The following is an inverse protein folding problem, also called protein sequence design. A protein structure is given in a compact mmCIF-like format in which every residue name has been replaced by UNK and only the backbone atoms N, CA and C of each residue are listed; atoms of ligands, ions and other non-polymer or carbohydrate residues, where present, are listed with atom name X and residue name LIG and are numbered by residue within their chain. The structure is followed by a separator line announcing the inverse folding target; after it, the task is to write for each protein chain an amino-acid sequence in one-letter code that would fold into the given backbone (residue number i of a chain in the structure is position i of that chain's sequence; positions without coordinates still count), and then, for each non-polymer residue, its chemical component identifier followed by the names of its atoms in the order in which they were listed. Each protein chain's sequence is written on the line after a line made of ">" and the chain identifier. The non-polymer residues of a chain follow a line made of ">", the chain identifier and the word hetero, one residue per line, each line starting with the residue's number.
data_IF_732185170359
#
_entry.id   IF_732185170359
#
_cell.length_a   1.000
_cell.length_b   1.000
_cell.length_c   1.000
_cell.angle_alpha   90.00
_cell.angle_beta   90.00
_cell.angle_gamma   90.00
#
_symmetry.space_group_name_H-M   'P 1'
#
loop_
_entity.id
_entity.type
_entity.pdbx_description
1 polymer ?
#
# COMPACT_ATOMS: atom_id res chain seq x y z
N UNK A 1 9.61 -8.53 43.46
CA UNK A 1 8.56 -8.28 42.19
C UNK A 1 8.47 -8.88 40.80
N UNK A 2 7.93 -10.08 40.42
CA UNK A 2 8.66 -10.28 39.17
C UNK A 2 7.52 -9.69 38.33
N UNK A 3 8.66 -9.27 37.61
CA UNK A 3 8.52 -8.07 36.30
C UNK A 3 7.43 -8.89 35.32
N UNK A 4 6.50 -8.92 34.83
CA UNK A 4 5.59 -9.90 33.95
C UNK A 4 6.34 -9.47 32.20
N UNK A 5 7.11 -10.35 31.23
CA UNK A 5 7.64 -10.25 30.52
C UNK A 5 7.10 -9.29 29.40
N UNK A 6 7.22 -8.13 29.20
CA UNK A 6 6.35 -7.86 28.15
C UNK A 6 6.25 -8.22 26.63
N UNK A 7 7.65 -9.44 26.48
CA UNK A 7 7.59 -10.25 25.22
C UNK A 7 6.14 -11.27 25.65
N UNK A 8 5.64 -11.74 26.40
CA UNK A 8 4.26 -12.30 26.52
C UNK A 8 3.20 -11.99 26.38
N UNK A 9 3.12 -10.34 25.91
CA UNK A 9 1.84 -9.56 25.98
C UNK A 9 1.48 -9.68 24.43
N UNK A 10 0.03 -9.53 24.34
CA UNK A 10 -0.82 -10.05 23.44
C UNK A 10 -0.24 -9.23 22.45
N UNK A 11 -0.20 -7.73 22.51
CA UNK A 11 -0.15 -6.67 22.12
C UNK A 11 1.22 -6.37 21.29
N UNK A 12 2.51 -7.37 22.01
CA UNK A 12 4.11 -7.35 21.67
C UNK A 12 3.85 -8.19 20.51
N UNK A 13 3.45 -9.71 20.81
CA UNK A 13 3.42 -10.39 20.06
C UNK A 13 2.69 -10.20 18.40
N UNK A 14 1.38 -9.37 18.61
CA UNK A 14 0.67 -8.69 17.77
C UNK A 14 1.53 -7.85 16.47
N UNK A 15 2.07 -7.14 17.40
CA UNK A 15 3.47 -5.76 16.45
C UNK A 15 4.00 -6.51 16.14
N UNK A 16 4.95 -7.42 16.04
CA UNK A 16 6.11 -8.44 15.63
C UNK A 16 5.44 -9.51 14.94
N UNK A 17 4.25 -9.49 14.81
CA UNK A 17 4.08 -11.08 13.99
C UNK A 17 4.13 -12.56 14.60
N UNK A 18 4.65 -12.70 16.23
CA UNK A 18 4.76 -13.25 16.62
C UNK A 18 3.71 -14.16 17.64
N UNK A 19 3.00 -14.85 16.37
CA UNK A 19 1.79 -15.12 16.85
C UNK A 19 1.89 -17.26 16.48
N UNK A 20 2.10 -17.81 17.71
CA UNK A 20 2.21 -19.05 17.93
C UNK A 20 0.60 -19.61 18.50
N UNK A 21 0.25 -19.81 17.71
CA UNK A 21 -1.14 -20.91 17.80
C UNK A 21 -2.71 -19.87 17.54
N UNK A 22 -3.45 -20.72 16.40
CA UNK A 22 -4.78 -21.18 16.77
C UNK A 22 -5.90 -19.59 16.47
N UNK A 23 -5.98 -18.79 15.39
CA UNK A 23 -7.09 -17.65 15.27
C UNK A 23 -7.14 -16.61 14.15
N UNK A 24 -7.99 -17.17 13.11
CA UNK A 24 -8.44 -16.23 11.64
C UNK A 24 -7.24 -15.57 11.20
N UNK A 25 -6.71 -16.77 10.34
CA UNK A 25 -6.07 -16.35 9.04
C UNK A 25 -6.11 -15.05 8.45
N UNK A 26 -6.36 -13.85 8.74
CA UNK A 26 -6.71 -12.71 7.48
C UNK A 26 -5.80 -11.71 7.69
N UNK A 27 -4.19 -11.91 7.48
CA UNK A 27 -3.70 -11.59 6.79
C UNK A 27 -2.03 -10.92 6.75
N UNK A 28 -1.62 -11.08 7.80
CA UNK A 28 -0.37 -11.03 9.01
C UNK A 28 0.64 -11.76 8.94
N UNK A 29 1.05 -12.76 7.91
CA UNK A 29 2.10 -13.66 7.49
C UNK A 29 3.07 -12.45 6.94
N UNK A 30 4.48 -12.48 7.41
CA UNK A 30 5.51 -11.76 6.71
C UNK A 30 5.50 -12.26 5.38
N UNK A 31 5.24 -11.61 4.70
CA UNK A 31 5.43 -11.92 3.01
C UNK A 31 6.70 -11.84 2.41
N UNK A 32 7.38 -13.11 2.73
CA UNK A 32 8.65 -12.86 1.92
C UNK A 32 8.67 -13.24 0.54
N UNK A 33 7.58 -13.22 -0.38
CA UNK A 33 7.72 -13.14 -1.38
C UNK A 33 7.01 -12.04 -2.26
N UNK A 34 7.75 -11.13 -2.72
CA UNK A 34 7.00 -10.19 -3.87
C UNK A 34 5.77 -10.61 -4.46
N UNK A 35 4.65 -9.75 -4.08
CA UNK A 35 3.37 -10.09 -4.27
C UNK A 35 3.14 -10.25 -5.57
N UNK A 36 2.89 -11.67 -6.47
CA UNK A 36 2.68 -12.04 -7.62
C UNK A 36 1.39 -10.59 -7.76
N UNK A 37 1.20 -10.05 -9.05
CA UNK A 37 0.38 -8.83 -8.97
C UNK A 37 -1.05 -9.71 -9.03
N UNK A 38 -1.51 -8.99 -7.70
CA UNK A 38 -3.25 -9.75 -7.75
C UNK A 38 -3.64 -8.72 -7.91
N UNK A 39 -4.20 -8.87 -8.93
CA UNK A 39 -5.61 -7.63 -9.59
C UNK A 39 -6.52 -8.10 -9.00
N UNK A 40 -6.73 -7.51 -8.00
CA UNK A 40 -8.25 -8.05 -6.92
C UNK A 40 -9.35 -7.36 -7.31
N UNK A 41 -10.03 -8.52 -8.07
CA UNK A 41 -11.55 -8.47 -7.74
C UNK A 41 -12.62 -7.83 -7.87
N UNK A 42 -12.30 -6.57 -8.98
CA UNK A 42 -13.13 -5.76 -9.47
C UNK A 42 -12.85 -5.89 -11.18
N UNK A 43 -13.11 -6.60 -11.78
CA UNK A 43 -13.89 -6.51 -13.45
C UNK A 43 -15.28 -5.82 -13.12
N UNK A 44 -14.57 -4.08 -12.70
CA UNK A 44 -15.69 -3.46 -12.82
C UNK A 44 -15.39 -2.59 -14.19
N UNK A 45 -15.90 -3.39 -14.98
CA UNK A 45 -15.99 -2.33 -16.35
C UNK A 45 -15.74 -1.01 -16.89
N UNK A 46 -14.30 -1.46 -17.19
CA UNK A 46 -13.59 -0.05 -18.07
C UNK A 46 -12.93 -0.68 -18.94
N UNK A 47 -13.63 -1.73 -19.68
CA UNK A 47 -13.10 -1.90 -20.92
C UNK A 47 -14.26 -0.54 -21.71
N UNK A 48 -14.06 0.62 -21.08
CA UNK A 48 -14.35 1.52 -22.71
C UNK A 48 -13.07 0.94 -23.91
N UNK A 49 -13.60 0.32 -24.87
CA UNK A 49 -12.43 0.66 -26.11
C UNK A 49 -12.24 2.35 -26.17
N UNK A 50 -10.80 3.05 -26.18
CA UNK A 50 -10.52 3.76 -26.80
C UNK A 50 -11.51 4.43 -27.97
N UNK A 51 -11.86 5.69 -28.03
CA UNK A 51 -13.22 5.54 -28.84
C UNK A 51 -12.73 5.39 -30.01
N UNK A 52 -12.94 4.12 -30.56
CA UNK A 52 -13.29 4.02 -31.75
C UNK A 52 -13.24 4.53 -33.26
N UNK A 53 -12.56 5.16 -33.25
CA UNK A 53 -13.44 6.80 -34.05
C UNK A 53 -12.18 8.29 -33.96
N UNK A 54 -12.51 9.17 -34.62
CA UNK A 54 -11.73 9.84 -34.73
C UNK A 54 -11.61 10.49 -33.77
N UNK A 55 -10.62 11.26 -32.76
CA UNK A 55 -10.80 12.10 -31.68
C UNK A 55 -11.78 13.13 -31.73
N UNK A 56 -11.23 13.64 -33.33
CA UNK A 56 -12.32 15.27 -33.81
C UNK A 56 -12.67 15.21 -34.69
N UNK A 57 -14.01 15.88 -34.67
CA UNK A 57 -14.70 15.83 -36.05
C UNK A 57 -14.11 16.94 -37.12
N UNK A 58 -13.93 16.52 -38.34
CA UNK A 58 -12.44 16.99 -39.14
C UNK A 58 -14.31 17.53 -40.26
N UNK A 59 -13.27 19.05 -40.62
CA UNK A 59 -14.71 20.68 -41.24
C UNK A 59 -13.44 21.07 -42.20
N UNK A 60 -12.07 21.10 -42.53
CA UNK A 60 -11.59 21.51 -43.57
C UNK A 60 -10.81 20.56 -44.18
N UNK A 61 -10.44 19.35 -43.09
CA UNK A 61 -9.40 17.94 -43.92
C UNK A 61 -8.21 18.53 -44.19
N UNK A 62 -7.90 19.75 -43.22
CA UNK A 62 -6.14 20.34 -43.81
C UNK A 62 -5.38 19.79 -42.75
N UNK A 63 -3.84 19.84 -43.02
CA UNK A 63 -3.16 19.08 -42.04
C UNK A 63 -2.68 20.09 -40.54
N UNK A 64 -3.46 20.69 -40.06
CA UNK A 64 -3.86 21.10 -38.90
C UNK A 64 -4.45 20.39 -38.27
N UNK A 65 -5.95 19.99 -38.20
CA UNK A 65 -6.62 18.88 -38.37
C UNK A 65 -5.94 17.30 -37.97
N UNK A 66 -5.06 17.17 -38.90
CA UNK A 66 -4.22 15.81 -38.81
C UNK A 66 -3.22 16.02 -37.43
N UNK A 67 -3.03 16.84 -37.46
CA UNK A 67 -1.84 17.32 -36.38
C UNK A 67 -2.71 17.10 -35.16
N UNK A 68 -3.66 17.66 -35.10
CA UNK A 68 -4.88 17.77 -33.81
C UNK A 68 -5.09 15.78 -33.26
N UNK A 69 -5.25 15.60 -34.28
CA UNK A 69 -5.79 14.15 -34.25
C UNK A 69 -4.35 13.26 -33.86
N UNK A 70 -3.38 13.30 -34.30
CA UNK A 70 -1.91 12.66 -33.53
C UNK A 70 -1.50 12.99 -32.47
N UNK A 71 -1.82 14.27 -32.19
CA UNK A 71 -1.41 15.16 -30.36
C UNK A 71 -2.71 14.11 -29.69
N UNK A 72 -4.26 14.22 -30.03
CA UNK A 72 -5.16 13.51 -29.06
C UNK A 72 -4.94 11.62 -29.27
N UNK A 73 -4.67 10.88 -29.90
CA UNK A 73 -4.00 9.81 -30.11
C UNK A 73 -2.83 9.60 -28.96
N UNK A 74 -1.70 10.12 -29.06
CA UNK A 74 -0.53 10.47 -28.08
C UNK A 74 -1.24 10.81 -26.92
N UNK A 75 -2.12 11.60 -26.27
CA UNK A 75 -2.35 12.27 -25.15
C UNK A 75 -3.41 10.81 -24.65
N UNK A 76 -4.18 10.27 -25.68
CA UNK A 76 -5.19 9.13 -25.21
C UNK A 76 -4.02 7.92 -24.28
N UNK A 77 -2.59 7.84 -25.53
CA UNK A 77 -1.31 6.93 -24.94
C UNK A 77 -1.30 7.40 -23.61
N UNK A 78 -0.75 8.86 -23.35
CA UNK A 78 -0.01 9.25 -21.83
C UNK A 78 -1.39 9.10 -20.59
N UNK A 79 -2.71 9.20 -21.08
CA UNK A 79 -4.20 9.17 -20.39
C UNK A 79 -3.78 7.43 -19.62
N UNK A 80 -3.40 6.88 -20.74
CA UNK A 80 -3.42 5.32 -20.41
C UNK A 80 -2.25 4.62 -19.21
N UNK A 81 -1.49 5.05 -19.33
CA UNK A 81 0.03 5.30 -18.84
C UNK A 81 -0.40 5.96 -17.12
N UNK A 82 -0.93 7.38 -17.03
CA UNK A 82 -1.39 8.05 -16.24
C UNK A 82 -2.34 7.12 -15.13
N UNK A 83 -3.03 6.66 -15.86
CA UNK A 83 -4.20 5.73 -15.38
C UNK A 83 -3.89 4.50 -14.61
N UNK A 84 -2.65 4.04 -15.20
CA UNK A 84 -2.06 2.28 -14.69
C UNK A 84 -0.70 3.11 -13.33
N UNK A 85 -0.57 3.98 -14.15
CA UNK A 85 0.60 4.87 -12.74
C UNK A 85 -0.09 4.73 -11.53
N UNK A 86 -1.69 5.54 -11.79
CA UNK A 86 -2.74 6.22 -10.43
C UNK A 86 -3.24 4.58 -9.74
N UNK A 87 -3.50 3.90 -10.44
CA UNK A 87 -4.04 2.37 -9.73
C UNK A 87 -2.63 1.76 -9.06
N UNK A 88 -1.37 1.62 -9.97
CA UNK A 88 -0.35 0.94 -9.27
C UNK A 88 -0.14 1.98 -7.44
N UNK A 89 0.02 3.18 -7.89
CA UNK A 89 0.41 4.47 -6.95
C UNK A 89 -0.92 4.19 -6.00
N UNK A 90 -2.23 4.16 -6.16
CA UNK A 90 -3.44 3.82 -4.96
C UNK A 90 -3.01 2.35 -4.52
N UNK A 91 -2.31 1.58 -5.12
CA UNK A 91 -2.10 -0.07 -4.33
C UNK A 91 -1.34 -0.05 -3.45
N UNK A 92 0.01 1.09 -3.99
CA UNK A 92 0.93 1.01 -3.10
C UNK A 92 1.51 2.26 -1.42
N UNK A 93 0.02 3.20 -1.59
CA UNK A 93 -0.47 3.83 -0.63
C UNK A 93 -1.27 3.14 0.14
N UNK A 94 -1.97 2.21 -0.37
CA UNK A 94 -2.57 1.05 0.70
C UNK A 94 -1.49 0.13 1.49
N UNK A 95 -0.64 -0.19 0.66
CA UNK A 95 0.19 -1.14 1.51
C UNK A 95 1.18 -0.30 2.07
N UNK A 96 1.49 0.65 1.87
CA UNK A 96 2.27 1.63 3.09
C UNK A 96 1.92 1.99 4.18
N UNK A 97 0.32 2.55 3.96
CA UNK A 97 -0.80 2.68 5.19
C UNK A 97 -0.64 1.12 6.09
N UNK A 98 -0.89 0.43 5.66
CA UNK A 98 -0.52 -0.70 6.43
C UNK A 98 0.01 -1.21 7.55
N UNK A 99 1.52 -0.81 6.42
CA UNK A 99 3.21 -0.69 7.12
C UNK A 99 3.48 0.17 7.99
N UNK A 100 2.77 1.19 7.80
CA UNK A 100 2.76 2.64 8.64
C UNK A 100 1.81 1.95 10.36
N UNK A 101 0.96 1.36 10.29
CA UNK A 101 0.42 0.85 11.31
C UNK A 101 1.16 -0.21 12.18
N UNK A 102 1.75 -0.97 11.18
CA UNK A 102 2.71 -2.19 12.32
C UNK A 102 3.82 -1.40 12.71
N UNK A 103 4.67 -0.50 12.18
CA UNK A 103 5.59 0.35 12.23
C UNK A 103 5.16 1.41 13.65
N UNK A 104 3.79 1.72 13.74
CA UNK A 104 3.45 2.43 14.71
C UNK A 104 3.05 1.57 15.73
N UNK A 105 2.74 0.26 15.89
CA UNK A 105 2.73 -0.99 17.06
C UNK A 105 3.68 -0.70 17.28
N UNK A 106 5.20 -0.87 16.66
CA UNK A 106 6.06 -1.45 16.88
C UNK A 106 6.70 -0.25 18.10
N UNK A 107 6.67 0.74 17.71
CA UNK A 107 6.78 2.04 17.87
C UNK A 107 6.50 2.54 19.62
N UNK A 108 5.40 2.05 19.57
CA UNK A 108 4.98 1.81 20.72
C UNK A 108 5.28 1.01 21.88
N UNK A 109 5.46 -0.24 21.29
CA UNK A 109 6.10 -1.10 21.99
C UNK A 109 7.65 -0.72 22.46
N UNK A 110 8.29 -0.68 21.66
CA UNK A 110 9.64 0.01 21.96
C UNK A 110 9.47 1.18 22.68
N UNK A 111 8.89 2.16 22.97
CA UNK A 111 8.48 3.31 23.85
C UNK A 111 8.23 2.46 25.33
N UNK A 112 7.33 1.48 25.49
CA UNK A 112 7.25 0.71 26.69
C UNK A 112 8.39 0.12 27.17
N UNK A 113 8.87 -0.45 26.52
CA UNK A 113 10.64 -1.04 26.60
C UNK A 113 11.66 -0.03 26.82
N UNK A 114 11.64 0.70 26.53
CA UNK A 114 12.61 1.70 26.93
C UNK A 114 12.12 2.61 28.62
N UNK A 115 10.71 2.86 28.70
CA UNK A 115 10.22 3.34 29.87
C UNK A 115 10.60 2.43 31.15
N UNK A 116 10.14 1.03 30.27
CA UNK A 116 10.61 -0.35 31.82
C UNK A 116 12.13 -0.51 31.92
N UNK A 117 13.13 -0.48 31.15
CA UNK A 117 14.30 -0.12 30.85
C UNK A 117 14.86 0.39 31.91
N UNK A 118 14.49 1.88 31.73
CA UNK A 118 14.90 3.59 32.23
C UNK A 118 14.44 3.35 34.00
N UNK A 119 12.99 2.68 34.21
CA UNK A 119 12.39 2.40 35.56
C UNK A 119 13.72 1.14 36.62
N UNK A 120 14.32 0.29 35.94
CA UNK A 120 14.77 -0.53 35.85
C UNK A 120 16.35 -0.12 36.81
N UNK A 121 16.77 0.65 35.63
CA UNK A 121 18.34 0.97 35.79
C UNK A 121 18.36 2.31 36.90
N UNK A 122 16.84 2.97 37.40
CA UNK A 122 16.79 4.05 38.02
C UNK A 122 17.07 3.17 39.28
N UNK A 123 16.46 1.97 39.72
CA UNK A 123 16.51 1.33 41.15
C UNK A 123 17.75 0.78 40.94
N UNK A 124 18.42 0.40 39.91
CA UNK A 124 19.70 -0.18 40.54
C UNK A 124 20.90 1.07 40.91
N UNK A 125 20.38 2.27 40.41
CA UNK A 125 21.31 3.61 40.87
C UNK A 125 21.15 4.34 42.32
N UNK A 126 19.94 3.40 43.13
CA UNK A 126 19.67 3.80 44.59
C UNK A 126 20.40 2.46 44.95
#
# INVERSE_FOLDING_TARGET
>A
MRVSSIENDSRYKKSWGINDGEGESNGSGVVSRQPSGVHNGKAGQVNAPPPSGPYIKRITNDAREDEMEENLDAVGGIIGNLKNMAVDMGNEIDKQNKQIDRIGGKAEMTKVRIDEADKRAHKLMQ
#
